data_IF_994460166835
#
_entry.id   IF_994460166835
#
_cell.length_a   1.000
_cell.length_b   1.000
_cell.length_c   1.000
_cell.angle_alpha   90.00
_cell.angle_beta   90.00
_cell.angle_gamma   90.00
#
_symmetry.space_group_name_H-M   'P 1'
#
loop_
_entity.id
_entity.type
_entity.pdbx_description
1 polymer ?
#
# COMPACT_ATOMS: atom_id res chain seq x y z
N UNK A 1 22.84 -15.71 14.31
CA UNK A 1 24.02 -14.61 14.04
C UNK A 1 23.70 -13.52 14.49
N UNK A 2 24.53 -12.82 15.44
CA UNK A 2 24.29 -11.49 16.01
C UNK A 2 24.99 -10.50 14.86
N UNK A 3 24.59 -8.84 15.69
CA UNK A 3 24.77 -7.86 14.42
C UNK A 3 26.35 -7.72 14.10
N UNK A 4 27.17 -7.97 15.65
CA UNK A 4 28.95 -7.82 14.85
C UNK A 4 29.23 -8.87 13.99
N UNK A 5 28.99 -9.91 14.08
CA UNK A 5 29.53 -11.11 12.99
C UNK A 5 28.94 -11.04 11.81
N UNK A 6 27.61 -10.49 11.79
CA UNK A 6 26.88 -10.13 10.47
C UNK A 6 27.48 -9.09 9.59
N UNK A 7 28.23 -7.46 10.30
CA UNK A 7 28.86 -7.00 9.30
C UNK A 7 30.10 -7.22 8.99
N UNK A 8 30.72 -8.25 9.32
CA UNK A 8 31.99 -8.66 9.52
C UNK A 8 31.71 -9.79 7.99
N UNK A 9 30.85 -10.17 7.62
CA UNK A 9 30.58 -10.46 5.73
C UNK A 9 30.74 -9.52 5.25
N UNK A 10 31.16 -10.41 4.11
CA UNK A 10 31.28 -9.50 2.16
C UNK A 10 29.79 -9.73 2.27
N UNK A 11 29.26 -8.45 1.31
CA UNK A 11 28.04 -8.50 0.90
C UNK A 11 27.18 -9.31 0.37
N UNK A 12 27.98 -10.40 -0.89
CA UNK A 12 27.46 -11.77 -0.61
C UNK A 12 26.87 -12.60 0.23
N UNK A 13 27.82 -12.75 1.18
CA UNK A 13 27.83 -13.24 2.61
C UNK A 13 26.24 -12.97 2.98
N UNK A 14 26.14 -12.12 3.47
CA UNK A 14 25.44 -10.98 3.73
C UNK A 14 24.00 -11.09 3.33
N UNK A 15 24.26 -10.96 2.15
CA UNK A 15 22.92 -11.25 1.04
C UNK A 15 22.18 -12.68 1.39
N UNK A 16 23.13 -14.05 1.19
CA UNK A 16 22.96 -15.07 0.94
C UNK A 16 21.61 -15.58 2.70
N UNK A 17 22.62 -15.14 3.86
CA UNK A 17 22.10 -15.10 4.79
C UNK A 17 21.04 -14.42 5.13
N UNK A 18 20.89 -12.81 4.85
CA UNK A 18 19.69 -12.36 4.57
C UNK A 18 18.47 -12.87 3.83
N UNK A 19 18.46 -13.64 2.43
CA UNK A 19 17.64 -14.81 1.50
C UNK A 19 17.39 -15.69 2.08
N UNK A 20 17.78 -16.03 2.75
CA UNK A 20 17.82 -17.26 3.97
C UNK A 20 16.60 -17.73 4.67
N UNK A 21 16.68 -16.12 5.33
CA UNK A 21 15.83 -15.67 6.49
C UNK A 21 14.48 -14.89 6.80
N UNK A 22 14.42 -14.90 4.74
CA UNK A 22 13.03 -14.06 4.27
C UNK A 22 11.75 -14.34 5.22
N UNK A 23 10.80 -14.05 6.00
CA UNK A 23 9.63 -14.34 5.94
C UNK A 23 8.64 -14.57 5.17
N UNK A 24 7.87 -15.81 5.41
CA UNK A 24 6.74 -16.02 4.35
C UNK A 24 5.84 -14.67 4.42
N UNK A 25 5.68 -14.52 5.26
CA UNK A 25 4.19 -13.50 5.40
C UNK A 25 4.61 -12.50 6.49
N UNK A 26 4.02 -10.78 6.29
CA UNK A 26 3.97 -10.39 7.25
C UNK A 26 2.19 -9.98 7.29
N UNK A 27 1.22 -10.92 7.14
CA UNK A 27 0.23 -10.84 7.19
C UNK A 27 -0.08 -11.27 8.11
N UNK A 28 -1.15 -10.29 8.79
CA UNK A 28 -1.73 -10.59 9.67
C UNK A 28 -3.46 -10.95 9.45
N UNK A 29 -4.32 -11.29 10.24
CA UNK A 29 -5.70 -12.42 9.88
C UNK A 29 -6.39 -10.77 9.23
N UNK A 30 -6.47 -9.39 9.74
CA UNK A 30 -6.82 -8.27 9.13
C UNK A 30 -6.40 -8.04 7.97
N UNK A 31 -5.02 -8.04 7.24
CA UNK A 31 -5.06 -8.33 6.17
C UNK A 31 -5.55 -8.54 5.05
N UNK A 32 -6.66 -9.44 4.99
CA UNK A 32 -7.67 -9.79 3.81
C UNK A 32 -8.48 -9.19 3.59
N UNK A 33 -9.34 -8.85 4.42
CA UNK A 33 -10.81 -8.42 4.32
C UNK A 33 -11.13 -6.83 5.30
N UNK A 34 -11.15 -5.64 5.04
CA UNK A 34 -11.36 -4.48 6.00
C UNK A 34 -13.01 -4.96 6.22
N UNK A 35 -13.53 -5.31 6.82
CA UNK A 35 -15.27 -5.67 7.08
C UNK A 35 -15.26 -4.61 7.22
N UNK A 36 -14.96 -3.38 7.88
CA UNK A 36 -14.99 -2.14 8.29
C UNK A 36 -15.35 -0.93 7.04
N UNK A 37 -14.67 -1.28 6.18
CA UNK A 37 -14.50 -0.79 5.16
C UNK A 37 -16.24 -1.35 4.35
N UNK A 38 -16.34 -2.47 4.44
CA UNK A 38 -17.08 -3.55 3.48
C UNK A 38 -18.59 -2.78 4.19
N UNK A 39 -18.81 -2.97 5.26
CA UNK A 39 -20.11 -2.12 5.95
C UNK A 39 -20.42 -0.85 5.19
N UNK A 40 -19.33 -0.08 5.70
CA UNK A 40 -19.52 0.94 5.34
C UNK A 40 -19.65 1.73 4.15
N UNK A 41 -19.16 0.94 2.73
CA UNK A 41 -19.49 1.20 1.62
C UNK A 41 -21.02 0.28 0.59
N UNK A 42 -21.40 -0.56 1.47
CA UNK A 42 -22.37 -1.24 1.04
C UNK A 42 -23.66 -0.35 1.66
N UNK A 43 -23.62 -0.01 3.25
CA UNK A 43 -24.29 1.36 3.67
C UNK A 43 -24.63 2.35 3.28
N UNK A 44 -23.75 2.73 2.40
CA UNK A 44 -23.82 3.71 1.70
C UNK A 44 -25.09 3.85 0.51
N UNK A 45 -25.55 2.87 -0.24
CA UNK A 45 -26.60 2.29 -1.20
C UNK A 45 -27.28 1.24 -0.64
N UNK A 46 -27.28 1.30 0.21
CA UNK A 46 -28.47 0.23 0.69
C UNK A 46 -29.54 0.54 0.30
N UNK A 47 -30.29 1.77 0.34
CA UNK A 47 -32.20 1.95 -0.11
C UNK A 47 -31.56 1.85 -1.57
N UNK A 48 -31.20 2.05 -2.53
CA UNK A 48 -30.85 1.95 -3.67
C UNK A 48 -30.87 0.79 -4.47
N UNK A 49 -29.42 -0.03 -3.28
CA UNK A 49 -29.66 -1.45 -4.03
C UNK A 49 -30.91 -2.38 -3.47
N UNK A 50 -31.60 -2.11 -2.57
CA UNK A 50 -33.06 -2.74 -2.31
C UNK A 50 -33.84 -2.20 -3.15
N UNK A 51 -34.17 -1.01 -3.66
CA UNK A 51 -34.92 -0.31 -4.69
C UNK A 51 -34.70 -1.19 -6.05
N UNK A 52 -32.78 -1.27 -6.30
CA UNK A 52 -32.94 -2.07 -7.63
C UNK A 52 -33.02 -3.45 -7.82
N UNK A 53 -33.19 -3.98 -6.29
CA UNK A 53 -33.80 -5.58 -6.65
C UNK A 53 -35.19 -6.57 -7.04
N UNK A 54 -35.39 -4.98 -7.59
CA UNK A 54 -36.87 -4.67 -8.63
C UNK A 54 -36.89 -5.09 -9.47
N UNK A 55 -35.62 -5.05 -10.19
CA UNK A 55 -35.01 -5.39 -11.81
C UNK A 55 -34.82 -7.17 -12.02
N UNK A 56 -34.64 -8.12 -10.53
CA UNK A 56 -34.17 -8.94 -10.79
C UNK A 56 -35.46 -9.82 -11.87
N UNK A 57 -34.41 -10.66 -12.23
CA UNK A 57 -35.49 -11.88 -13.61
C UNK A 57 -36.68 -10.95 -14.23
N UNK A 58 -36.39 -9.68 -14.42
CA UNK A 58 -37.15 -8.93 -15.24
C UNK A 58 -37.03 -9.59 -16.87
N UNK A 59 -38.35 -10.39 -17.42
CA UNK A 59 -38.48 -10.23 -18.66
C UNK A 59 -38.03 -9.48 -19.70
N UNK A 60 -38.41 -8.13 -19.43
CA UNK A 60 -38.29 -6.77 -20.47
C UNK A 60 -37.24 -6.12 -19.81
N UNK A 61 -35.92 -6.89 -19.16
CA UNK A 61 -34.93 -5.99 -18.47
C UNK A 61 -34.67 -4.41 -18.55
N UNK A 62 -34.65 -4.31 -20.49
CA UNK A 62 -33.98 -2.59 -20.75
C UNK A 62 -35.94 -1.92 -20.45
N UNK A 63 -36.51 -1.99 -20.81
CA UNK A 63 -37.53 -1.49 -20.37
C UNK A 63 -37.89 -0.95 -19.04
N UNK A 64 -37.97 -1.72 -18.63
CA UNK A 64 -38.19 -1.76 -17.05
C UNK A 64 -36.98 -1.05 -16.36
N UNK A 65 -35.70 -1.18 -16.53
CA UNK A 65 -34.31 -0.46 -16.62
C UNK A 65 -34.88 1.00 -16.74
N UNK A 66 -34.77 1.47 -17.88
CA UNK A 66 -35.35 2.63 -18.25
C UNK A 66 -36.25 3.72 -17.24
N UNK A 67 -37.90 2.52 -17.82
CA UNK A 67 -38.92 3.05 -16.61
C UNK A 67 -38.57 3.55 -15.09
N UNK A 68 -37.63 2.86 -14.81
CA UNK A 68 -37.11 2.68 -13.58
C UNK A 68 -36.40 4.03 -12.95
N UNK A 69 -35.33 4.25 -13.85
CA UNK A 69 -34.15 4.92 -13.47
C UNK A 69 -34.68 6.42 -14.15
N UNK A 70 -35.84 6.15 -15.17
CA UNK A 70 -36.54 8.04 -15.65
C UNK A 70 -37.35 8.48 -14.36
N UNK A 71 -37.87 7.36 -13.76
CA UNK A 71 -38.63 8.17 -12.43
C UNK A 71 -38.08 8.14 -11.22
N UNK A 72 -36.68 7.41 -10.89
CA UNK A 72 -35.76 7.65 -9.97
C UNK A 72 -34.55 7.87 -10.46
N UNK A 73 -33.86 8.65 -11.30
CA UNK A 73 -32.25 8.82 -11.34
C UNK A 73 -31.64 8.40 -10.91
N UNK A 74 -31.95 8.97 -9.56
CA UNK A 74 -30.67 8.88 -8.30
C UNK A 74 -30.20 7.58 -8.06
N UNK A 75 -30.95 6.61 -8.53
CA UNK A 75 -30.89 5.15 -8.35
C UNK A 75 -29.80 4.61 -9.18
N UNK A 76 -29.16 5.65 -10.25
CA UNK A 76 -28.36 5.40 -11.23
C UNK A 76 -27.01 5.18 -10.32
N UNK A 77 -27.10 5.91 -9.10
CA UNK A 77 -25.62 6.33 -8.10
C UNK A 77 -25.37 5.16 -7.77
N UNK A 78 -25.41 4.05 -7.27
CA UNK A 78 -25.46 2.79 -7.16
C UNK A 78 -24.60 1.82 -8.51
N UNK A 79 -25.01 2.42 -9.24
CA UNK A 79 -24.20 1.09 -10.70
C UNK A 79 -22.96 1.02 -10.72
N UNK A 80 -21.66 2.22 -10.61
CA UNK A 80 -20.59 2.17 -10.39
C UNK A 80 -19.95 1.09 -9.73
N UNK A 81 -20.91 0.38 -8.44
CA UNK A 81 -20.06 -0.66 -6.95
C UNK A 81 -21.06 -1.77 -7.91
N UNK A 82 -22.21 -1.71 -8.22
CA UNK A 82 -22.46 -3.37 -9.47
C UNK A 82 -21.87 -3.42 -10.17
N UNK A 83 -20.89 -2.49 -11.09
CA UNK A 83 -20.12 -3.17 -12.04
C UNK A 83 -18.78 -3.13 -11.32
N UNK A 84 -18.51 -2.90 -9.81
CA UNK A 84 -17.22 -3.16 -9.06
C UNK A 84 -16.23 -1.78 -9.56
N UNK A 85 -17.07 -0.94 -10.23
CA UNK A 85 -15.66 0.21 -10.37
C UNK A 85 -16.05 1.17 -9.35
N UNK A 86 -14.56 1.77 -8.83
CA UNK A 86 -14.87 2.69 -7.89
C UNK A 86 -14.59 4.22 -8.38
N UNK A 87 -14.99 4.54 -9.46
CA UNK A 87 -14.75 5.92 -10.22
C UNK A 87 -16.62 6.30 -10.51
N UNK A 88 -16.49 6.74 -10.10
CA UNK A 88 -18.17 7.43 -9.93
C UNK A 88 -18.42 8.34 -11.35
N UNK A 89 -17.03 9.00 -12.50
CA UNK A 89 -17.12 9.41 -13.26
C UNK A 89 -16.47 8.68 -14.39
N UNK A 90 -17.10 7.92 -15.49
CA UNK A 90 -16.80 7.27 -16.39
C UNK A 90 -16.34 7.71 -17.71
N UNK A 91 -15.00 7.75 -18.29
CA UNK A 91 -15.12 8.08 -19.25
C UNK A 91 -15.14 6.67 -20.44
N UNK A 92 -15.79 6.94 -21.21
CA UNK A 92 -16.50 5.28 -22.01
C UNK A 92 -15.90 5.75 -23.63
N UNK A 93 -15.04 4.98 -24.22
CA UNK A 93 -14.59 4.75 -25.36
C UNK A 93 -15.85 3.98 -25.76
N UNK A 94 -16.35 4.23 -27.35
CA UNK A 94 -17.29 3.65 -28.29
C UNK A 94 -16.71 3.84 -29.57
N UNK A 95 -16.78 2.66 -30.22
CA UNK A 95 -16.56 2.13 -31.63
C UNK A 95 -17.92 2.00 -32.08
N UNK A 96 -18.49 2.94 -33.37
CA UNK A 96 -19.04 2.24 -34.39
C UNK A 96 -18.79 1.11 -34.81
N UNK A 97 -19.68 0.84 -36.00
CA UNK A 97 -19.91 -0.50 -37.19
C UNK A 97 -18.27 -0.62 -37.78
N UNK A 98 -18.06 1.09 -37.74
CA UNK A 98 -17.02 1.34 -38.96
C UNK A 98 -15.81 1.85 -38.43
N UNK A 99 -15.25 1.07 -37.11
CA UNK A 99 -14.12 1.28 -36.18
C UNK A 99 -14.24 2.69 -35.46
N UNK A 100 -15.08 3.84 -36.01
CA UNK A 100 -14.81 4.99 -35.46
C UNK A 100 -14.77 5.58 -34.04
N UNK A 101 -13.57 6.02 -33.46
CA UNK A 101 -13.78 6.21 -32.23
C UNK A 101 -14.32 7.61 -31.48
N UNK A 102 -15.40 7.29 -30.61
CA UNK A 102 -15.67 7.89 -29.68
C UNK A 102 -15.70 8.40 -28.44
N UNK A 103 -15.31 9.45 -27.79
CA UNK A 103 -15.49 9.63 -26.19
C UNK A 103 -16.35 10.07 -25.53
N UNK A 104 -17.12 9.81 -24.79
CA UNK A 104 -18.10 10.22 -23.81
C UNK A 104 -18.11 9.76 -22.41
N UNK A 105 -18.44 11.11 -21.11
CA UNK A 105 -17.83 10.62 -19.96
C UNK A 105 -19.96 10.62 -19.41
N UNK A 106 -19.71 9.70 -18.54
CA UNK A 106 -21.36 9.43 -17.83
C UNK A 106 -20.64 9.62 -15.95
N UNK A 107 -21.34 10.61 -15.52
CA UNK A 107 -21.31 11.19 -14.10
C UNK A 107 -22.38 10.54 -13.63
N UNK A 108 -21.83 9.66 -12.56
CA UNK A 108 -22.67 8.62 -11.64
C UNK A 108 -22.82 9.77 -10.43
N UNK A 109 -22.23 10.39 -10.05
CA UNK A 109 -22.62 11.53 -9.02
C UNK A 109 -23.59 12.61 -9.15
N UNK A 110 -23.34 13.09 -10.56
CA UNK A 110 -24.61 14.08 -10.95
C UNK A 110 -25.35 14.00 -12.06
N UNK A 111 -26.38 12.86 -11.85
CA UNK A 111 -26.90 12.19 -13.19
C UNK A 111 -27.49 13.56 -13.76
N UNK A 112 -27.11 13.19 -15.36
CA UNK A 112 -28.18 14.04 -16.20
C UNK A 112 -29.37 13.25 -16.62
N UNK A 113 -30.33 14.18 -15.89
CA UNK A 113 -32.06 13.68 -15.93
C UNK A 113 -32.34 14.65 -17.54
N UNK A 114 -31.98 14.52 -18.62
CA UNK A 114 -31.82 14.75 -19.55
C UNK A 114 -32.14 13.82 -20.65
N UNK A 115 -30.90 12.96 -20.14
CA UNK A 115 -30.60 11.70 -21.04
C UNK A 115 -30.66 10.44 -20.41
N UNK A 116 -31.40 10.00 -19.51
CA UNK A 116 -31.42 8.60 -19.07
C UNK A 116 -30.82 7.56 -19.89
N UNK A 117 -31.11 7.28 -20.36
CA UNK A 117 -31.06 6.63 -22.50
C UNK A 117 -29.36 6.39 -21.93
N UNK A 118 -28.91 7.11 -22.23
CA UNK A 118 -27.43 6.93 -22.06
C UNK A 118 -26.62 5.82 -21.13
N UNK A 119 -27.31 6.33 -19.93
CA UNK A 119 -26.71 5.37 -19.08
C UNK A 119 -27.38 4.04 -18.80
N UNK A 120 -28.82 3.73 -19.73
CA UNK A 120 -28.98 2.33 -19.32
C UNK A 120 -28.23 1.89 -20.58
N UNK A 121 -28.03 2.25 -21.88
CA UNK A 121 -27.48 1.78 -22.92
C UNK A 121 -25.87 1.59 -22.22
N UNK A 122 -25.20 2.15 -21.78
CA UNK A 122 -23.95 1.84 -21.18
C UNK A 122 -24.77 0.49 -19.95
N UNK A 123 -25.36 0.41 -19.40
CA UNK A 123 -25.61 -0.67 -18.49
C UNK A 123 -25.80 -2.13 -19.01
N UNK A 124 -26.40 -2.39 -19.94
CA UNK A 124 -26.84 -2.72 -20.78
C UNK A 124 -25.59 -3.26 -21.70
N UNK A 125 -24.57 -2.22 -22.21
CA UNK A 125 -23.56 -2.80 -23.06
C UNK A 125 -22.56 -3.42 -22.05
N UNK A 126 -22.76 -2.86 -20.82
CA UNK A 126 -21.55 -3.12 -19.49
C UNK A 126 -22.02 -4.61 -18.96
N UNK A 127 -23.03 -5.43 -19.59
CA UNK A 127 -23.82 -6.75 -19.34
C UNK A 127 -24.14 -6.81 -18.21
N UNK A 128 -24.45 -5.77 -17.55
CA UNK A 128 -25.14 -5.54 -16.18
C UNK A 128 -26.54 -5.73 -16.19
N UNK A 129 -27.20 -5.50 -16.98
CA UNK A 129 -28.62 -5.57 -17.60
C UNK A 129 -28.73 -7.48 -17.43
N UNK A 130 -28.30 -8.46 -18.34
CA UNK A 130 -28.17 -9.65 -18.45
C UNK A 130 -27.88 -10.65 -17.36
N UNK A 131 -27.00 -9.92 -16.24
CA UNK A 131 -26.70 -10.15 -14.87
C UNK A 131 -27.52 -10.21 -14.14
N UNK A 132 -28.66 -8.93 -14.48
CA UNK A 132 -29.82 -8.78 -13.52
C UNK A 132 -31.18 -9.74 -13.85
N UNK A 133 -31.06 -10.03 -15.58
CA UNK A 133 -32.25 -10.71 -15.65
C UNK A 133 -32.13 -12.02 -15.46
N UNK A 134 -30.88 -12.71 -15.84
CA UNK A 134 -30.73 -14.07 -15.57
C UNK A 134 -29.85 -14.97 -14.49
N UNK A 135 -28.69 -13.79 -13.69
CA UNK A 135 -27.67 -14.47 -13.27
C UNK A 135 -28.09 -14.08 -11.70
N UNK A 136 -28.65 -12.95 -11.41
CA UNK A 136 -28.72 -12.27 -10.41
C UNK A 136 -29.90 -13.00 -9.48
N UNK A 137 -29.90 -13.13 -8.56
CA UNK A 137 -31.25 -14.65 -7.82
C UNK A 137 -32.37 -13.94 -6.07
N UNK A 138 -30.88 -12.81 -5.81
CA UNK A 138 -31.88 -12.57 -4.11
C UNK A 138 -31.47 -11.32 -4.03
N UNK A 139 -30.56 -10.58 -3.79
CA UNK A 139 -29.98 -9.59 -3.17
C UNK A 139 -28.85 -8.64 -3.71
N UNK A 140 -29.10 -7.99 -4.43
CA UNK A 140 -27.71 -6.73 -4.58
C UNK A 140 -27.10 -6.04 -3.85
N UNK A 141 -27.76 -5.59 -2.59
CA UNK A 141 -27.08 -5.53 -1.07
C UNK A 141 -26.41 -6.55 -1.15
N UNK A 142 -26.25 -8.16 -0.88
CA UNK A 142 -25.52 -9.02 -0.48
C UNK A 142 -24.44 -8.95 -1.76
N UNK A 143 -24.72 -8.88 -2.98
CA UNK A 143 -23.97 -8.78 -4.03
C UNK A 143 -22.88 -7.86 -3.73
N UNK A 144 -23.63 -6.69 -3.33
CA UNK A 144 -22.44 -5.11 -3.86
C UNK A 144 -21.54 -5.25 -2.04
N UNK A 145 -21.91 -6.19 -1.26
CA UNK A 145 -20.87 -6.27 0.12
C UNK A 145 -19.99 -7.49 -0.14
N UNK A 146 -19.95 -8.30 -1.25
CA UNK A 146 -19.20 -9.07 -1.65
C UNK A 146 -18.20 -8.70 -2.52
N UNK A 147 -18.76 -7.72 -3.85
CA UNK A 147 -17.79 -7.01 -4.08
C UNK A 147 -16.72 -6.14 -3.45
N UNK A 148 -17.43 -5.39 -2.81
CA UNK A 148 -16.24 -4.42 -1.81
C UNK A 148 -14.97 -5.31 -0.76
N UNK A 149 -15.78 -6.66 -0.90
CA UNK A 149 -14.88 -7.25 -0.19
C UNK A 149 -13.34 -7.83 -1.12
N UNK A 150 -14.07 -7.77 -2.24
CA UNK A 150 -13.11 -8.38 -3.44
C UNK A 150 -12.43 -7.52 -4.38
N UNK A 151 -12.74 -5.94 -4.36
CA UNK A 151 -12.09 -4.92 -4.74
C UNK A 151 -10.85 -4.24 -3.68
N UNK A 152 -10.61 -5.24 -2.75
CA UNK A 152 -9.78 -4.28 -1.60
C UNK A 152 -8.24 -4.48 -1.98
N UNK A 153 -7.68 -4.83 -3.04
CA UNK A 153 -6.39 -5.11 -3.53
C UNK A 153 -5.38 -4.25 -3.12
N UNK A 154 -5.62 -3.05 -3.65
CA UNK A 154 -4.98 -2.03 -3.23
C UNK A 154 -4.92 -1.80 -1.74
N UNK A 155 -5.85 -1.91 -0.65
CA UNK A 155 -5.95 -1.46 0.71
C UNK A 155 -5.15 -2.81 0.78
N UNK A 156 -4.91 -4.14 0.72
CA UNK A 156 -4.35 -4.75 1.19
C UNK A 156 -2.28 -4.49 1.14
N UNK A 157 -2.31 -3.84 0.18
CA UNK A 157 -0.90 -3.76 -0.18
C UNK A 157 -0.75 -2.48 0.79
N UNK A 158 -1.50 -1.57 0.74
CA UNK A 158 -1.11 -0.73 1.93
C UNK A 158 -1.11 -1.23 3.44
N UNK A 159 -1.83 -2.19 3.84
CA UNK A 159 -2.16 -3.05 5.16
C UNK A 159 -0.89 -3.72 5.75
N UNK A 160 -0.22 -4.40 4.34
CA UNK A 160 1.16 -4.94 4.27
C UNK A 160 2.18 -3.79 4.52
N UNK A 161 2.17 -2.71 4.47
CA UNK A 161 2.82 -1.60 4.29
C UNK A 161 2.81 -0.83 5.91
N UNK A 162 1.69 -0.40 6.28
CA UNK A 162 1.39 -0.51 7.78
C UNK A 162 1.68 -1.24 8.84
N UNK A 163 1.32 -2.44 8.12
CA UNK A 163 1.79 -3.65 9.33
C UNK A 163 3.79 -3.67 9.55
N UNK A 164 4.46 -3.71 8.39
CA UNK A 164 6.05 -4.00 8.33
C UNK A 164 5.99 -2.50 8.95
N UNK A 165 5.55 -1.16 8.91
CA UNK A 165 6.05 0.02 9.27
C UNK A 165 5.75 0.26 11.02
N UNK A 166 4.37 -0.82 11.37
CA UNK A 166 4.20 -0.77 12.97
C UNK A 166 5.66 -1.80 13.81
N UNK A 167 5.97 -3.08 13.02
CA UNK A 167 6.76 -3.52 13.42
C UNK A 167 7.89 -2.72 13.74
N UNK A 168 8.58 -2.31 12.97
CA UNK A 168 9.83 -1.34 12.86
C UNK A 168 9.42 -0.11 13.82
N UNK A 169 8.50 0.64 14.01
CA UNK A 169 8.73 1.73 14.64
C UNK A 169 8.24 0.72 16.09
N UNK A 170 7.32 -0.19 16.43
CA UNK A 170 7.28 -0.59 17.93
C UNK A 170 8.45 -1.27 18.15
N UNK A 171 9.56 -1.81 17.33
CA UNK A 171 10.80 -2.41 17.46
C UNK A 171 11.85 -1.14 17.92
N UNK A 172 11.91 0.10 17.70
CA UNK A 172 12.38 1.47 17.43
C UNK A 172 12.06 1.60 19.04
N UNK A 173 10.70 1.84 19.21
CA UNK A 173 10.13 2.40 20.53
C UNK A 173 10.90 1.45 21.91
N UNK A 174 10.54 0.10 21.68
CA UNK A 174 11.04 -0.73 22.59
C UNK A 174 12.95 -0.73 23.36
N UNK A 175 13.53 -0.21 21.82
CA UNK A 175 14.67 0.36 22.43
C UNK A 175 15.28 1.55 23.31
N UNK A 176 14.47 2.56 22.13
CA UNK A 176 13.93 3.97 22.85
C UNK A 176 13.84 4.36 24.07
N UNK A 177 12.77 3.32 24.67
CA UNK A 177 12.07 3.70 25.79
C UNK A 177 13.10 2.96 27.13
N UNK A 178 13.97 2.13 26.82
CA UNK A 178 15.63 1.40 27.50
C UNK A 178 16.68 2.40 27.82
N UNK A 179 16.94 3.37 26.86
CA UNK A 179 17.79 4.06 26.88
C UNK A 179 17.91 5.69 26.38
N UNK A 180 18.76 6.31 26.85
CA UNK A 180 18.48 8.04 25.95
C UNK A 180 18.38 8.14 24.78
N UNK A 181 17.81 7.43 23.88
CA UNK A 181 17.41 7.59 22.51
C UNK A 181 15.89 8.74 22.29
N UNK A 182 15.90 9.77 21.31
CA UNK A 182 14.66 9.75 20.68
C UNK A 182 14.29 9.77 19.43
N UNK A 183 12.86 9.38 18.92
CA UNK A 183 12.88 8.83 17.85
C UNK A 183 11.64 9.43 17.19
N UNK A 184 11.18 9.48 16.34
CA UNK A 184 10.36 9.96 15.69
C UNK A 184 9.61 8.74 14.22
N UNK A 185 8.69 8.72 14.06
CA UNK A 185 8.06 8.17 12.80
C UNK A 185 7.43 9.20 11.77
N UNK A 186 8.07 8.61 10.32
CA UNK A 186 7.26 9.83 9.39
C UNK A 186 8.19 10.94 9.35
N UNK A 187 9.93 11.18 9.86
CA UNK A 187 10.50 12.44 9.80
C UNK A 187 10.91 12.68 8.52
N UNK A 188 10.78 14.34 8.71
CA UNK A 188 11.19 15.33 7.76
C UNK A 188 12.48 15.70 7.93
N UNK A 189 13.73 16.16 6.68
CA UNK A 189 15.02 16.75 7.01
C UNK A 189 14.23 18.31 7.79
N UNK A 190 13.72 18.54 7.14
CA UNK A 190 13.31 20.08 8.50
C UNK A 190 12.87 19.92 9.70
N UNK A 191 12.35 18.36 9.93
CA UNK A 191 11.84 18.36 11.79
C UNK A 191 13.59 17.84 12.23
N UNK A 192 14.02 17.31 11.72
CA UNK A 192 15.31 16.40 12.22
C UNK A 192 16.29 17.89 12.52
N UNK A 193 16.39 19.03 11.55
CA UNK A 193 16.96 19.73 11.92
C UNK A 193 16.77 20.57 13.24
N UNK A 194 15.31 21.34 12.97
CA UNK A 194 14.73 21.80 14.01
C UNK A 194 14.75 21.36 15.53
N UNK A 195 14.86 20.14 15.99
CA UNK A 195 14.86 19.52 16.62
C UNK A 195 15.79 18.62 17.28
N UNK A 196 16.20 18.43 16.05
CA UNK A 196 18.25 17.81 16.65
C UNK A 196 19.20 18.67 16.43
N UNK A 197 18.87 19.38 15.60
CA UNK A 197 20.18 20.15 14.99
C UNK A 197 21.49 19.83 13.77
N UNK A 198 20.45 18.45 13.25
CA UNK A 198 21.53 17.51 12.31
C UNK A 198 20.77 18.26 11.27
N UNK A 199 22.07 18.33 10.14
CA UNK A 199 21.68 18.38 8.80
C UNK A 199 21.63 16.41 8.07
N UNK A 200 20.49 16.54 7.73
CA UNK A 200 20.16 15.26 6.69
C UNK A 200 19.99 16.03 4.76
N UNK A 201 21.26 15.89 4.21
CA UNK A 201 21.38 16.04 3.42
C UNK A 201 20.03 15.18 2.30
N UNK A 202 19.33 15.95 1.72
CA UNK A 202 18.26 15.24 0.81
C UNK A 202 18.44 15.29 -0.55
N UNK A 203 18.18 14.48 -1.74
CA UNK A 203 17.48 14.53 -2.89
C UNK A 203 16.52 15.31 -3.49
N UNK A 204 15.43 15.57 -2.64
CA UNK A 204 14.22 16.00 -2.59
C UNK A 204 13.45 16.17 -1.46
N UNK A 205 13.19 18.07 -1.63
CA UNK A 205 12.39 18.48 -0.56
C UNK A 205 11.43 18.46 -0.10
N UNK A 206 10.77 17.12 -0.08
CA UNK A 206 9.95 16.14 0.61
C UNK A 206 10.07 15.46 0.52
N UNK A 207 11.39 14.73 1.25
CA UNK A 207 11.67 12.96 1.29
C UNK A 207 11.03 13.07 3.14
N UNK A 208 10.64 12.07 3.33
CA UNK A 208 9.76 11.65 4.72
C UNK A 208 10.35 10.17 4.79
N UNK A 209 11.16 9.89 5.59
CA UNK A 209 11.61 8.63 6.45
C UNK A 209 10.58 7.97 7.18
N UNK A 210 10.48 6.56 7.21
CA UNK A 210 10.02 6.00 8.36
C UNK A 210 10.05 6.03 9.37
N UNK A 211 10.98 5.83 10.10
CA UNK A 211 11.34 6.37 11.12
C UNK A 211 12.85 7.42 11.45
N UNK A 212 13.01 8.40 11.96
CA UNK A 212 14.28 8.59 12.67
C UNK A 212 14.88 8.32 13.81
N UNK A 213 16.09 7.71 14.48
CA UNK A 213 15.91 7.97 15.61
C UNK A 213 17.38 8.43 15.95
N UNK A 214 17.49 9.38 16.76
CA UNK A 214 18.85 10.30 17.84
C UNK A 214 19.38 9.76 18.29
N UNK A 215 20.53 9.77 18.60
CA UNK A 215 21.39 9.33 19.88
C UNK A 215 22.13 10.94 19.99
N UNK A 216 21.56 11.53 21.22
CA UNK A 216 22.00 12.45 22.24
C UNK A 216 24.01 12.70 22.64
N UNK A 217 23.92 11.13 22.94
CA UNK A 217 25.67 11.12 23.57
C UNK A 217 26.09 10.55 22.36
N UNK A 218 25.99 10.18 21.03
CA UNK A 218 27.23 10.16 19.79
C UNK A 218 26.75 11.23 19.09
N UNK A 219 25.95 12.19 19.57
CA UNK A 219 25.37 13.28 18.35
C UNK A 219 24.81 12.53 17.05
N UNK A 220 24.51 11.19 17.30
CA UNK A 220 24.56 10.36 15.82
C UNK A 220 22.70 9.79 15.48
N UNK A 221 22.17 10.22 14.05
CA UNK A 221 20.90 10.09 13.42
C UNK A 221 20.80 8.92 12.35
N UNK A 222 20.22 7.85 12.89
CA UNK A 222 19.81 6.50 12.18
C UNK A 222 18.32 6.55 11.43
N UNK A 223 18.52 6.84 10.09
CA UNK A 223 17.64 7.25 9.10
C UNK A 223 17.23 5.41 8.53
N UNK A 224 16.09 5.27 9.43
CA UNK A 224 15.54 3.63 8.27
C UNK A 224 13.94 3.77 7.45
N UNK A 225 14.05 3.35 6.72
CA UNK A 225 13.66 2.80 5.74
C UNK A 225 12.85 1.63 5.80
N UNK A 226 11.48 1.43 5.45
CA UNK A 226 10.81 0.07 5.44
C UNK A 226 10.40 -0.17 3.96
N UNK A 227 10.01 -1.88 4.34
CA UNK A 227 9.20 -1.96 3.02
C UNK A 227 8.73 -3.67 2.91
N UNK A 228 7.73 -4.39 2.86
CA UNK A 228 7.84 -5.86 2.34
C UNK A 228 7.44 -6.04 1.10
N UNK A 229 7.79 -6.70 0.39
CA UNK A 229 7.51 -7.57 -0.80
C UNK A 229 7.25 -9.11 -0.94
N UNK A 230 6.02 -9.64 -0.49
CA UNK A 230 5.47 -10.45 -0.52
C UNK A 230 5.60 -11.14 -2.05
N UNK A 231 5.58 -10.58 -2.76
CA UNK A 231 5.75 -11.00 -4.58
C UNK A 231 6.84 -10.23 -5.16
N UNK A 232 7.23 -10.46 -6.38
CA UNK A 232 8.31 -9.80 -6.88
C UNK A 232 7.78 -8.61 -8.06
N UNK A 233 8.38 -7.86 -8.55
CA UNK A 233 8.25 -6.64 -10.03
C UNK A 233 9.25 -5.47 -9.84
N UNK A 234 8.53 -4.58 -10.91
CA UNK A 234 9.72 -3.77 -11.30
C UNK A 234 9.95 -2.90 -10.14
N UNK A 235 9.12 -3.19 -9.19
CA UNK A 235 9.17 -1.85 -8.19
C UNK A 235 10.43 -1.99 -7.11
N UNK A 236 10.36 -3.68 -6.69
CA UNK A 236 12.04 -3.88 -5.87
C UNK A 236 13.16 -2.85 -6.65
N UNK A 237 13.27 -3.71 -8.25
CA UNK A 237 13.98 -2.64 -8.69
C UNK A 237 14.32 -1.75 -8.47
N UNK A 238 13.25 -0.43 -8.80
CA UNK A 238 13.70 0.74 -8.33
C UNK A 238 13.70 1.42 -7.02
N UNK A 239 13.23 0.74 -5.76
CA UNK A 239 13.36 0.55 -4.70
C UNK A 239 14.79 0.09 -4.17
N UNK A 240 15.64 -0.62 -4.89
CA UNK A 240 16.72 -1.18 -4.26
C UNK A 240 17.77 0.03 -5.05
N UNK A 241 17.42 0.30 -6.55
CA UNK A 241 19.17 1.37 -6.74
C UNK A 241 18.12 3.31 -5.93
N UNK A 242 16.94 3.25 -5.25
CA UNK A 242 16.99 4.91 -4.75
C UNK A 242 17.18 4.65 -3.63
N UNK A 243 17.19 3.52 -2.45
CA UNK A 243 17.78 3.54 -1.57
C UNK A 243 19.81 3.03 -1.59
N UNK A 244 20.07 2.38 -2.93
CA UNK A 244 21.21 2.60 -2.66
C UNK A 244 21.80 4.43 -3.08
N UNK A 245 21.15 5.18 -3.57
CA UNK A 245 21.37 6.01 -3.78
C UNK A 245 21.44 7.14 -2.71
N UNK A 246 20.30 6.79 -2.05
CA UNK A 246 20.19 7.59 -0.34
C UNK A 246 21.11 6.78 0.31
N UNK A 247 21.58 5.93 0.64
CA UNK A 247 22.84 5.56 1.70
C UNK A 247 24.29 6.22 1.28
N UNK A 248 24.51 6.48 0.27
CA UNK A 248 25.80 6.68 -0.50
C UNK A 248 25.37 8.62 -0.38
N UNK A 249 24.17 9.04 -0.51
CA UNK A 249 23.93 10.50 -0.26
C UNK A 249 24.26 10.77 0.93
N UNK A 250 23.05 9.91 2.27
CA UNK A 250 23.71 10.42 3.32
C UNK A 250 24.67 10.79 3.96
N UNK A 251 25.87 9.68 3.56
CA UNK A 251 27.38 9.50 3.96
C UNK A 251 28.31 10.88 3.96
N UNK A 252 27.66 11.94 3.05
CA UNK A 252 28.02 13.24 2.33
C UNK A 252 27.46 14.21 3.65
N UNK A 253 26.75 14.31 4.61
CA UNK A 253 26.19 14.51 5.68
C UNK A 253 27.36 15.30 6.24
N UNK A 254 27.28 16.77 7.04
CA UNK A 254 28.66 16.66 7.34
C UNK A 254 28.49 16.77 9.43
N UNK A 255 26.86 15.72 9.58
CA UNK A 255 26.87 14.89 10.90
C UNK A 255 26.53 13.68 10.51
N UNK A 256 26.82 13.35 11.60
CA UNK A 256 26.71 11.39 11.53
C UNK A 256 25.52 10.80 11.55
N UNK A 257 25.37 10.87 9.94
CA UNK A 257 23.89 9.93 9.58
C UNK A 257 24.17 8.65 9.22
N UNK A 258 23.31 8.21 9.84
CA UNK A 258 23.50 6.49 9.03
C UNK A 258 21.81 5.90 8.09
N UNK A 259 22.25 5.32 6.95
CA UNK A 259 21.39 4.93 6.68
C UNK A 259 21.08 3.55 6.96
N UNK A 260 19.86 3.15 6.94
CA UNK A 260 19.68 1.49 7.34
C UNK A 260 17.95 1.20 7.05
N UNK A 261 18.36 0.23 6.07
CA UNK A 261 16.90 -0.13 5.39
C UNK A 261 16.61 -1.76 5.98
N UNK A 262 15.30 -1.69 6.55
CA UNK A 262 14.52 -2.88 6.81
C UNK A 262 13.66 -3.47 5.77
N UNK A 263 14.00 -4.44 4.91
CA UNK A 263 12.90 -5.16 3.92
C UNK A 263 12.75 -6.63 4.62
N UNK A 264 11.88 -7.11 4.13
CA UNK A 264 11.38 -8.62 3.74
C UNK A 264 10.55 -8.84 2.58
N UNK A 265 10.38 -10.32 2.98
CA UNK A 265 9.22 -11.11 1.88
C UNK A 265 10.29 -11.70 0.60
N UNK A 266 9.40 -12.71 0.53
CA UNK A 266 10.09 -13.79 -0.33
C UNK A 266 10.08 -13.27 -2.33
N UNK A 267 9.75 -12.46 -2.34
CA UNK A 267 10.05 -11.25 -3.49
C UNK A 267 10.96 -11.17 -3.95
N UNK A 268 12.07 -10.66 -2.97
CA UNK A 268 13.01 -10.55 -3.01
C UNK A 268 14.43 -11.20 -3.91
N UNK A 269 14.02 -13.00 -3.82
CA UNK A 269 14.34 -13.99 -4.50
C UNK A 269 14.19 -13.57 -5.89
N UNK A 270 13.43 -13.12 -6.36
CA UNK A 270 13.06 -12.56 -7.82
C UNK A 270 14.05 -11.10 -8.20
N UNK A 271 14.54 -10.58 -7.45
CA UNK A 271 15.43 -9.22 -7.54
C UNK A 271 16.30 -9.66 -7.05
N UNK A 272 17.23 -10.68 -6.88
CA UNK A 272 18.50 -10.99 -6.25
C UNK A 272 19.51 -10.22 -6.58
N UNK A 273 19.36 -9.40 -8.06
CA UNK A 273 20.58 -8.89 -8.91
C UNK A 273 20.96 -7.19 -8.35
N UNK A 274 19.80 -7.16 -8.23
CA UNK A 274 19.90 -5.29 -7.88
C UNK A 274 19.86 -5.47 -6.15
N UNK A 275 18.84 -6.35 -5.69
CA UNK A 275 19.23 -6.21 -4.04
C UNK A 275 20.94 -6.39 -3.79
N UNK A 276 21.47 -7.63 -4.49
CA UNK A 276 23.21 -7.47 -4.41
C UNK A 276 23.89 -5.97 -4.38
N UNK A 277 23.63 -5.35 -5.38
CA UNK A 277 24.10 -3.96 -5.80
C UNK A 277 23.75 -2.97 -3.91
N UNK A 278 22.91 -2.76 -3.94
CA UNK A 278 22.42 -2.24 -2.51
C UNK A 278 23.04 -2.83 -1.21
N UNK A 279 23.24 -4.52 -1.62
CA UNK A 279 23.85 -5.35 -0.02
C UNK A 279 25.53 -4.68 -0.38
N UNK A 280 26.06 -4.37 -1.24
CA UNK A 280 27.37 -3.59 -1.43
C UNK A 280 27.55 -1.96 -1.34
N UNK A 281 26.68 -1.11 -0.95
CA UNK A 281 26.59 0.10 -0.58
C UNK A 281 25.62 0.33 0.66
N UNK A 282 24.94 -0.62 0.71
CA UNK A 282 24.18 0.00 2.25
C UNK A 282 24.89 -1.15 3.39
N UNK A 283 25.33 -1.10 4.28
CA UNK A 283 25.65 -2.06 5.66
C UNK A 283 24.33 -2.67 6.26
N UNK A 284 23.96 -2.05 6.54
CA UNK A 284 22.77 -1.88 7.26
C UNK A 284 21.38 -2.72 6.38
N UNK A 285 21.32 -3.43 6.37
CA UNK A 285 19.72 -4.30 5.56
C UNK A 285 19.46 -5.45 6.46
N UNK A 286 18.30 -5.01 6.97
CA UNK A 286 17.55 -6.32 7.88
C UNK A 286 15.97 -6.71 7.74
N UNK A 287 16.04 -8.27 7.87
CA UNK A 287 14.82 -8.48 7.54
C UNK A 287 13.79 -8.90 9.45
N UNK A 288 12.83 -9.24 9.24
CA UNK A 288 11.83 -9.62 10.20
C UNK A 288 12.80 -10.78 11.59
N UNK A 289 13.58 -11.50 10.72
CA UNK A 289 14.01 -12.47 11.46
C UNK A 289 15.64 -11.74 12.08
N UNK A 290 16.35 -10.91 11.81
CA UNK A 290 17.02 -10.16 12.00
C UNK A 290 16.65 -9.13 13.12
N UNK A 291 15.51 -8.71 12.93
CA UNK A 291 14.74 -7.99 13.92
C UNK A 291 14.81 -8.56 14.89
N UNK A 292 13.93 -9.67 15.19
CA UNK A 292 13.44 -10.94 16.13
C UNK A 292 14.84 -11.01 17.28
N UNK A 293 15.76 -11.30 16.00
CA UNK A 293 17.41 -11.41 16.69
C UNK A 293 18.01 -10.24 17.51
N UNK A 294 17.43 -8.94 17.39
CA UNK A 294 17.48 -7.67 18.23
C UNK A 294 18.42 -7.09 17.32
N UNK A 295 18.88 -6.99 15.96
CA UNK A 295 20.16 -6.67 15.25
C UNK A 295 19.50 -4.43 15.27
N UNK A 296 18.38 -4.62 15.49
CA UNK A 296 18.17 -2.92 15.56
C UNK A 296 18.26 -2.71 16.97
N UNK A 297 18.39 -3.41 18.00
CA UNK A 297 19.02 -3.48 19.11
C UNK A 297 20.24 -2.93 19.26
N UNK A 298 21.12 -4.14 18.49
CA UNK A 298 22.82 -4.00 18.76
C UNK A 298 23.13 -2.88 18.06
N UNK A 299 22.48 -2.33 16.91
CA UNK A 299 23.04 -1.46 16.26
C UNK A 299 22.69 -0.09 16.82
N UNK A 300 21.89 0.20 17.41
CA UNK A 300 21.97 1.60 17.84
C UNK A 300 22.03 1.66 19.31
N UNK A 301 22.24 0.61 19.71
CA UNK A 301 23.27 0.02 20.83
C UNK A 301 24.73 -0.81 20.87
N UNK A 302 25.92 0.07 20.57
CA UNK A 302 26.75 -1.28 20.68
C UNK A 302 27.10 -1.47 22.43
N UNK A 303 27.56 -2.37 22.54
CA UNK A 303 27.67 -2.92 23.83
C UNK A 303 28.68 -1.91 24.55
N UNK A 304 28.27 -1.33 25.63
CA UNK A 304 29.57 -0.79 26.64
C UNK A 304 30.13 -1.90 26.82
N UNK A 305 32.06 -1.91 26.11
CA UNK A 305 32.34 -2.90 27.12
C UNK A 305 32.23 -2.89 28.76
N UNK A 306 31.83 -4.15 29.16
CA UNK A 306 31.69 -4.21 30.74
C UNK A 306 33.19 -4.24 30.79
N UNK A 307 33.96 -2.82 31.23
CA UNK A 307 35.06 -2.70 31.51
C UNK A 307 35.15 -2.88 33.09
N UNK A 308 35.01 -4.84 33.37
CA UNK A 308 35.28 -5.34 34.77
C UNK A 308 36.72 -5.10 35.44
#
# INVERSE_FOLDING_TARGET
>A
MNLENYIQLSSDERLQYFLSTLSVTNRTPGYYVNWNKVRRETKEFELELNTLNYLIGKDNIYEEAFNLFSKQPDLLRAVPSLIASRDKVLDILSLDEDDNMSFHQLDFKKIDKSDIKVYVDFIEQAGLLYFLQKEASRSLVDYVYGVEAGLDSNARKNRSGTTMEGILERSVAKVCQQYDLEFKSQATPSFIKEKWNIEVPVDKSQRRFDVAVYSKEKHKIWLIETNYYGGGGSKLKAVAGEFTELSQFVVNSPDDVEFVWVTDGVGWKTARLPLAEAFAHIPYVFNLDMLKHGYLYDLLMPKKLIRN
#
